data_IF_187150011129
#
_entry.id   IF_187150011129
#
_cell.length_a   1.000
_cell.length_b   1.000
_cell.length_c   1.000
_cell.angle_alpha   90.00
_cell.angle_beta   90.00
_cell.angle_gamma   90.00
#
_symmetry.space_group_name_H-M   'P 1'
#
loop_
_entity.id
_entity.type
_entity.pdbx_description
1 polymer ?
#
# COMPACT_ATOMS: atom_id res chain seq x y z
N UNK A 1 -9.25 -23.24 -11.68
CA UNK A 1 -8.82 -22.32 -11.62
C UNK A 1 -8.29 -22.13 -9.71
N UNK A 2 -7.57 -20.87 -9.89
CA UNK A 2 -6.84 -21.07 -8.34
C UNK A 2 -7.86 -20.78 -7.51
N UNK A 3 -7.47 -21.29 -6.22
CA UNK A 3 -8.43 -20.35 -4.81
C UNK A 3 -7.78 -19.26 -4.94
N UNK A 4 -9.19 -18.66 -4.46
CA UNK A 4 -8.74 -16.85 -3.93
C UNK A 4 -8.26 -16.96 -2.40
N UNK A 5 -6.84 -16.25 -2.86
CA UNK A 5 -6.00 -16.17 -1.66
C UNK A 5 -6.44 -15.47 0.06
N UNK A 6 -7.88 -14.47 -0.74
CA UNK A 6 -8.26 -14.11 0.11
C UNK A 6 -9.37 -15.14 1.35
N UNK A 7 -10.47 -15.36 0.48
CA UNK A 7 -11.49 -16.46 1.21
C UNK A 7 -11.48 -17.93 0.73
N UNK A 8 -10.35 -17.83 0.35
CA UNK A 8 -10.40 -19.49 0.35
C UNK A 8 -11.55 -20.24 -0.73
N UNK A 9 -12.42 -19.18 -1.53
CA UNK A 9 -13.66 -19.92 -2.14
C UNK A 9 -13.20 -19.99 -4.02
N UNK A 10 -13.71 -20.83 -4.77
CA UNK A 10 -13.61 -20.87 -6.37
C UNK A 10 -13.17 -19.03 -6.35
N UNK A 11 -12.31 -19.04 -7.79
CA UNK A 11 -11.99 -17.79 -8.42
C UNK A 11 -12.81 -18.05 -9.77
N UNK A 12 -13.11 -17.36 -11.11
CA UNK A 12 -13.17 -16.94 -12.46
C UNK A 12 -12.56 -16.23 -12.84
N UNK A 13 -12.55 -16.89 -13.95
CA UNK A 13 -11.36 -15.98 -15.29
C UNK A 13 -11.54 -15.34 -15.77
N UNK A 14 -10.78 -13.93 -15.25
CA UNK A 14 -11.34 -12.74 -16.13
C UNK A 14 -10.31 -12.51 -17.61
N UNK A 15 -9.29 -12.26 -17.42
CA UNK A 15 -8.67 -12.08 -18.57
C UNK A 15 -6.89 -13.17 -18.93
N UNK A 16 -6.32 -12.74 -19.79
CA UNK A 16 -4.65 -12.74 -19.70
C UNK A 16 -4.40 -11.16 -20.22
N UNK A 17 -3.21 -11.12 -19.90
CA UNK A 17 -2.51 -10.01 -20.20
C UNK A 17 -1.38 -10.16 -20.09
N UNK A 18 -0.16 -9.72 -21.51
CA UNK A 18 1.47 -9.53 -20.95
C UNK A 18 2.15 -8.72 -20.12
N UNK A 19 2.58 -9.48 -19.45
CA UNK A 19 3.34 -8.52 -17.95
C UNK A 19 4.69 -8.77 -18.97
N UNK A 20 6.40 -7.41 -17.98
CA UNK A 20 7.03 -7.35 -18.48
C UNK A 20 7.47 -7.30 -20.14
N UNK A 21 6.68 -7.40 -20.74
CA UNK A 21 7.08 -7.38 -22.09
C UNK A 21 6.95 -9.13 -22.80
N UNK A 22 6.74 -9.79 -21.94
CA UNK A 22 7.75 -11.36 -21.85
C UNK A 22 6.45 -12.42 -21.72
N UNK A 23 6.01 -12.20 -20.52
CA UNK A 23 4.83 -13.49 -20.04
C UNK A 23 3.52 -12.89 -20.09
N UNK A 24 2.61 -13.98 -20.56
CA UNK A 24 1.46 -14.23 -20.57
C UNK A 24 0.89 -14.52 -19.50
N UNK A 25 0.42 -13.81 -18.40
CA UNK A 25 -0.34 -14.44 -17.50
C UNK A 25 -2.02 -13.89 -17.25
N UNK A 26 -2.27 -15.08 -16.35
CA UNK A 26 -3.97 -15.53 -16.52
C UNK A 26 -3.93 -14.53 -15.23
N UNK A 27 -5.40 -13.52 -14.87
CA UNK A 27 -5.98 -13.20 -14.22
C UNK A 27 -7.32 -13.96 -13.36
N UNK A 28 -7.59 -13.57 -12.41
CA UNK A 28 -8.82 -14.22 -12.07
C UNK A 28 -9.35 -13.26 -10.71
N UNK A 29 -10.87 -13.37 -10.72
CA UNK A 29 -11.80 -12.73 -9.82
C UNK A 29 -12.50 -13.27 -8.94
N UNK A 30 -13.00 -13.65 -7.73
CA UNK A 30 -13.40 -14.09 -6.76
C UNK A 30 -14.83 -13.55 -6.63
N UNK A 31 -16.14 -14.20 -7.12
CA UNK A 31 -17.29 -13.30 -6.72
C UNK A 31 -17.69 -13.35 -5.77
N UNK A 32 -16.91 -14.08 -4.80
CA UNK A 32 -17.46 -14.08 -3.19
C UNK A 32 -16.67 -12.86 -2.16
N UNK A 33 -15.35 -12.39 -2.59
CA UNK A 33 -15.16 -11.07 -1.45
C UNK A 33 -14.49 -10.17 -2.61
N UNK A 34 -14.93 -10.50 -4.13
CA UNK A 34 -14.09 -9.41 -5.07
C UNK A 34 -12.71 -9.02 -4.97
N UNK A 35 -11.47 -10.04 -4.88
CA UNK A 35 -10.61 -9.93 -4.87
C UNK A 35 -10.32 -10.75 -5.81
N UNK A 36 -9.36 -9.67 -6.82
CA UNK A 36 -8.33 -10.12 -8.62
C UNK A 36 -6.76 -10.60 -8.11
N UNK A 37 -6.63 -11.46 -8.18
CA UNK A 37 -5.14 -12.02 -7.90
C UNK A 37 -4.77 -12.75 -9.35
N UNK A 38 -3.57 -13.14 -9.91
CA UNK A 38 -2.86 -13.91 -11.17
C UNK A 38 -2.71 -14.84 -10.73
N UNK A 39 -2.63 -16.24 -11.76
CA UNK A 39 -1.85 -17.04 -11.27
C UNK A 39 -0.49 -17.13 -10.43
N UNK A 40 -0.12 -18.35 -10.35
CA UNK A 40 1.23 -18.58 -9.26
C UNK A 40 1.91 -17.39 -10.43
N UNK A 41 2.76 -16.42 -9.06
CA UNK A 41 3.62 -15.58 -9.69
C UNK A 41 4.83 -15.86 -9.73
N UNK A 42 5.11 -16.82 -10.41
CA UNK A 42 6.92 -17.28 -10.95
C UNK A 42 7.76 -16.14 -11.52
N UNK A 43 7.24 -15.17 -11.99
CA UNK A 43 8.54 -14.12 -12.47
C UNK A 43 8.52 -13.28 -11.72
N UNK A 44 8.28 -13.11 -10.42
CA UNK A 44 8.39 -12.33 -9.41
C UNK A 44 9.81 -11.78 -8.70
N UNK A 45 10.37 -13.15 -8.75
CA UNK A 45 12.13 -12.87 -8.79
C UNK A 45 12.60 -11.61 -9.44
N UNK A 46 12.26 -12.30 -11.18
CA UNK A 46 12.73 -11.60 -12.16
C UNK A 46 12.15 -9.63 -11.93
N UNK A 47 10.97 -9.58 -11.46
CA UNK A 47 10.12 -8.52 -11.33
C UNK A 47 10.85 -7.42 -9.63
N UNK A 48 11.59 -8.00 -9.08
CA UNK A 48 12.13 -7.29 -7.62
C UNK A 48 13.82 -7.29 -8.08
N UNK A 49 14.69 -7.77 -9.36
CA UNK A 49 15.85 -7.31 -9.37
C UNK A 49 15.87 -5.38 -9.22
N UNK A 50 15.03 -4.81 -9.75
CA UNK A 50 14.98 -3.29 -9.35
C UNK A 50 13.43 -2.87 -8.16
N UNK A 51 13.39 -3.28 -7.08
CA UNK A 51 12.51 -2.83 -6.41
C UNK A 51 11.70 -1.69 -6.32
N UNK A 52 12.62 -0.89 -6.55
CA UNK A 52 12.33 1.10 -6.94
C UNK A 52 12.07 1.12 -8.39
N UNK A 53 10.94 0.90 -9.14
CA UNK A 53 10.96 1.54 -10.70
C UNK A 53 11.46 3.02 -10.76
N UNK A 54 12.72 2.77 -11.56
CA UNK A 54 13.28 4.11 -12.10
C UNK A 54 12.28 4.89 -12.74
N UNK A 55 10.81 4.51 -13.12
CA UNK A 55 9.76 5.50 -13.62
C UNK A 55 8.92 6.30 -12.60
N UNK A 56 9.19 5.36 -11.50
CA UNK A 56 8.17 5.93 -10.76
C UNK A 56 8.77 7.73 -9.97
N UNK A 57 7.59 8.84 -10.87
CA UNK A 57 8.01 10.07 -10.88
C UNK A 57 7.50 10.34 -9.28
N UNK A 58 6.42 9.94 -8.94
CA UNK A 58 5.31 10.37 -8.01
C UNK A 58 6.05 9.47 -6.68
N UNK A 59 7.47 9.31 -6.47
CA UNK A 59 7.92 8.96 -5.03
C UNK A 59 7.98 9.60 -4.18
N UNK A 60 8.69 10.91 -4.35
CA UNK A 60 8.88 12.04 -3.25
C UNK A 60 7.60 12.55 -2.79
N UNK A 61 6.43 12.99 -3.90
CA UNK A 61 5.34 13.53 -3.23
C UNK A 61 4.33 12.36 -3.30
N UNK A 62 4.40 11.22 -2.94
CA UNK A 62 3.92 10.20 -2.63
C UNK A 62 4.23 10.27 -1.23
N UNK A 63 5.46 9.98 -0.97
CA UNK A 63 6.11 10.39 0.62
C UNK A 63 5.63 11.40 1.20
N UNK A 64 5.87 12.21 0.71
CA UNK A 64 4.77 13.68 1.34
C UNK A 64 3.54 13.58 1.60
N UNK A 65 2.64 13.14 0.71
CA UNK A 65 1.12 12.70 1.00
C UNK A 65 0.69 12.18 1.96
N UNK A 66 1.76 10.94 1.76
CA UNK A 66 1.68 9.79 3.07
C UNK A 66 1.64 10.48 4.34
N UNK A 67 3.14 10.78 4.84
CA UNK A 67 3.67 12.01 5.61
C UNK A 67 2.54 13.06 6.66
N UNK A 68 1.95 13.28 5.24
CA UNK A 68 0.84 14.49 6.04
C UNK A 68 0.00 13.12 6.36
N UNK A 69 -1.16 12.62 6.02
CA UNK A 69 -2.19 12.21 5.82
C UNK A 69 -1.66 11.13 7.61
N UNK A 70 -0.29 10.47 7.79
CA UNK A 70 -0.53 9.76 9.03
C UNK A 70 -0.14 10.64 10.05
N UNK A 71 0.82 11.47 10.12
CA UNK A 71 0.51 12.70 10.92
C UNK A 71 -0.76 13.13 11.53
N UNK A 72 -1.41 13.39 10.43
CA UNK A 72 -2.99 13.85 10.94
C UNK A 72 -3.84 12.87 11.37
N UNK A 73 -3.45 11.26 10.89
CA UNK A 73 -4.06 10.29 11.85
C UNK A 73 -4.05 10.29 13.21
N UNK A 74 -2.11 10.08 13.00
CA UNK A 74 -1.91 10.43 14.27
C UNK A 74 -2.37 10.78 15.59
N UNK A 75 -2.63 12.29 15.35
CA UNK A 75 -2.98 13.69 16.01
C UNK A 75 -4.68 13.01 16.78
N UNK A 76 -5.23 12.64 15.64
CA UNK A 76 -6.97 12.12 15.80
C UNK A 76 -6.73 10.90 16.49
N UNK A 77 -6.44 9.98 16.51
CA UNK A 77 -6.35 8.51 16.67
C UNK A 77 -5.35 7.87 17.51
N UNK A 78 -4.11 8.08 17.45
CA UNK A 78 -3.13 7.49 18.12
C UNK A 78 -2.26 8.62 19.20
N UNK A 79 -1.33 8.09 19.80
CA UNK A 79 -0.66 8.71 21.02
C UNK A 79 0.69 8.98 20.35
N UNK A 80 0.42 10.78 20.08
CA UNK A 80 2.38 11.35 19.77
C UNK A 80 3.72 10.32 20.04
N UNK A 81 3.58 10.10 21.33
CA UNK A 81 4.82 9.56 22.16
C UNK A 81 5.08 7.99 22.12
N UNK A 82 4.06 7.16 21.52
CA UNK A 82 4.46 6.26 21.14
C UNK A 82 5.76 6.08 20.01
N UNK A 83 5.87 4.27 19.76
CA UNK A 83 6.78 4.27 18.48
C UNK A 83 5.94 3.38 17.70
N UNK A 84 6.20 3.49 16.24
CA UNK A 84 5.68 3.60 14.92
C UNK A 84 6.72 2.45 14.10
N UNK A 85 5.94 1.73 13.12
CA UNK A 85 6.94 1.27 12.09
C UNK A 85 6.26 1.58 10.41
N UNK A 86 7.08 1.65 9.36
CA UNK A 86 7.32 2.13 8.33
C UNK A 86 7.30 0.69 7.53
N UNK A 87 6.64 -0.59 7.39
CA UNK A 87 7.26 -1.83 6.61
C UNK A 87 6.85 -1.22 5.09
N UNK A 88 8.26 -2.02 4.58
CA UNK A 88 8.24 -1.66 2.97
C UNK A 88 8.43 -0.14 2.97
N UNK A 89 9.54 0.20 3.77
CA UNK A 89 9.67 1.54 3.81
C UNK A 89 10.13 2.12 2.60
N UNK A 90 10.78 1.32 1.73
CA UNK A 90 11.92 1.78 0.37
C UNK A 90 12.88 2.22 0.99
N UNK A 91 13.63 3.38 0.38
CA UNK A 91 15.04 3.91 1.09
C UNK A 91 14.70 4.33 2.06
N UNK A 92 13.89 4.52 2.73
CA UNK A 92 13.48 5.09 4.11
C UNK A 92 13.13 6.78 3.96
N UNK A 93 12.70 7.01 3.00
CA UNK A 93 12.11 8.73 2.74
C UNK A 93 10.96 8.81 3.50
N UNK A 94 10.26 8.61 3.92
CA UNK A 94 8.82 8.20 5.27
C UNK A 94 9.64 7.88 6.44
N UNK A 95 9.85 7.49 6.75
CA UNK A 95 10.76 7.41 7.77
C UNK A 95 11.37 8.33 8.09
N UNK A 96 12.12 9.21 7.61
CA UNK A 96 13.00 10.02 7.92
C UNK A 96 12.18 10.99 7.74
N UNK A 97 10.73 12.00 6.80
CA UNK A 97 9.89 13.18 6.79
C UNK A 97 9.03 12.31 8.47
N UNK A 98 8.84 11.58 8.67
CA UNK A 98 8.07 11.48 10.30
C UNK A 98 8.73 11.59 11.55
N UNK A 99 10.47 11.39 11.19
CA UNK A 99 10.97 11.70 11.95
C UNK A 99 11.55 13.27 12.09
N UNK A 100 11.55 13.43 11.16
CA UNK A 100 11.68 15.38 10.89
C UNK A 100 10.38 15.99 11.75
N UNK A 101 9.40 15.55 11.86
CA UNK A 101 8.25 15.89 12.42
C UNK A 101 7.99 15.46 14.05
N UNK A 102 9.07 14.62 14.43
CA UNK A 102 9.15 14.60 15.68
C UNK A 102 8.06 13.11 16.08
N UNK A 103 8.14 11.74 15.29
CA UNK A 103 7.31 11.27 15.57
C UNK A 103 8.40 9.96 15.79
N UNK A 104 8.72 8.85 17.19
CA UNK A 104 9.40 7.70 16.85
C UNK A 104 9.06 7.00 15.42
N UNK A 105 9.55 6.78 14.41
CA UNK A 105 9.04 5.69 13.43
C UNK A 105 10.32 4.73 13.16
N UNK A 106 10.08 3.63 12.87
CA UNK A 106 11.22 2.67 12.66
C UNK A 106 10.92 2.24 11.24
N UNK A 107 12.36 1.54 10.54
CA UNK A 107 11.76 1.41 9.30
C UNK A 107 12.18 -0.34 9.00
N UNK A 108 11.48 -0.96 8.21
CA UNK A 108 11.59 -2.17 7.41
C UNK A 108 11.76 -2.42 6.26
N UNK A 109 11.96 -2.61 5.76
CA UNK A 109 11.98 -3.67 3.98
C UNK A 109 12.86 -4.69 3.88
N UNK A 110 12.19 -5.27 2.76
CA UNK A 110 13.04 -6.65 2.63
C UNK A 110 13.68 -6.89 1.21
N UNK A 111 13.77 -5.69 0.30
CA UNK A 111 14.09 -6.02 -1.00
C UNK A 111 15.21 -3.95 -0.90
N UNK A 112 14.57 -3.51 -0.40
CA UNK A 112 14.95 -1.45 -0.71
C UNK A 112 15.88 -1.55 0.38
N UNK A 113 17.35 -0.98 0.44
CA UNK A 113 18.32 -0.69 1.46
C UNK A 113 17.66 0.67 1.91
N UNK A 114 17.99 0.54 3.12
CA UNK A 114 17.62 2.12 4.28
C UNK A 114 18.69 2.79 3.94
N UNK A 115 18.36 4.34 2.89
CA UNK A 115 19.24 5.01 2.28
C UNK A 115 19.46 6.18 3.29
N UNK A 116 18.48 6.32 4.03
CA UNK A 116 17.92 7.63 4.49
C UNK A 116 17.39 7.71 5.84
N UNK A 117 17.27 6.66 6.29
CA UNK A 117 16.35 6.35 7.82
C UNK A 117 17.94 5.38 8.62
N UNK A 118 18.94 5.14 8.34
CA UNK A 118 20.01 4.34 8.76
C UNK A 118 20.06 4.35 10.56
N UNK A 119 20.16 3.49 11.12
CA UNK A 119 19.92 3.60 12.18
C UNK A 119 18.65 3.56 13.10
N UNK A 120 17.73 3.80 12.39
CA UNK A 120 16.68 3.19 12.55
C UNK A 120 15.51 1.83 12.18
N UNK A 121 16.13 1.00 11.87
CA UNK A 121 15.71 -0.02 11.66
C UNK A 121 14.55 -0.80 12.63
N UNK A 122 14.05 -1.49 12.21
CA UNK A 122 13.00 -2.40 13.12
C UNK A 122 13.50 -3.52 13.77
N UNK A 123 14.28 -3.87 14.75
CA UNK A 123 15.25 -4.94 15.51
C UNK A 123 13.89 -6.12 16.01
N UNK A 124 13.83 -7.13 15.17
CA UNK A 124 12.83 -7.97 16.02
C UNK A 124 13.26 -9.26 17.15
N UNK A 125 14.24 -8.67 17.05
CA UNK A 125 14.97 -10.06 18.23
C UNK A 125 15.05 -8.98 19.93
N UNK A 126 14.88 -7.63 19.63
CA UNK A 126 14.84 -6.53 20.91
C UNK A 126 13.36 -6.27 20.85
N UNK A 127 12.24 -6.53 20.12
CA UNK A 127 11.37 -5.32 19.79
C UNK A 127 10.61 -4.10 20.94
N UNK A 128 10.72 -2.78 19.78
CA UNK A 128 9.83 -2.02 20.80
C UNK A 128 8.53 -1.92 20.12
N UNK A 129 7.90 -1.76 21.03
CA UNK A 129 5.71 -1.79 21.27
C UNK A 129 5.93 -0.50 20.32
N UNK A 130 4.73 -1.22 19.10
CA UNK A 130 4.92 -0.65 17.97
C UNK A 130 3.46 -0.35 18.05
N UNK A 131 2.85 0.85 17.95
CA UNK A 131 1.27 0.97 18.31
C UNK A 131 0.54 1.29 16.70
N UNK A 132 1.02 1.40 15.57
CA UNK A 132 0.52 1.45 14.13
C UNK A 132 2.04 1.04 13.73
N UNK A 133 1.44 0.36 12.18
CA UNK A 133 2.06 -0.14 11.34
C UNK A 133 1.73 1.01 10.11
N UNK A 134 2.14 1.40 9.30
CA UNK A 134 2.51 1.90 8.11
C UNK A 134 2.67 1.19 7.33
N UNK A 135 2.25 0.58 5.92
CA UNK A 135 2.18 -0.07 4.53
C UNK A 135 1.95 0.48 3.44
N UNK A 136 2.81 1.63 2.67
CA UNK A 136 2.08 2.39 1.36
C UNK A 136 2.90 1.55 -0.07
N UNK A 137 2.17 1.03 -0.89
CA UNK A 137 2.27 0.95 -2.18
C UNK A 137 2.69 -0.54 -2.49
N UNK A 138 2.46 -1.68 -1.34
CA UNK A 138 3.08 -2.87 -0.67
C UNK A 138 2.04 -3.58 -0.90
N UNK A 139 0.66 -3.14 -0.77
CA UNK A 139 -0.52 -4.37 -0.49
C UNK A 139 -0.65 -5.39 -1.91
N UNK A 140 -0.70 -4.58 -3.13
CA UNK A 140 -0.66 -4.87 -4.50
C UNK A 140 0.32 -5.82 -4.86
N UNK A 141 1.68 -5.96 -4.10
CA UNK A 141 2.86 -6.71 -4.52
C UNK A 141 2.22 -8.43 -3.73
N UNK A 142 1.82 -7.96 -2.84
CA UNK A 142 1.63 -9.35 -1.81
C UNK A 142 1.07 -10.40 -2.89
N UNK A 143 1.76 -11.88 -2.73
CA UNK A 143 1.96 -13.01 -3.26
C UNK A 143 0.63 -13.65 -2.38
N UNK A 144 1.06 -13.39 -0.93
CA UNK A 144 -0.10 -14.13 -0.04
C UNK A 144 -0.40 -13.17 1.16
N UNK A 145 -1.83 -12.12 0.56
CA UNK A 145 -2.29 -11.14 1.53
C UNK A 145 -1.98 -11.76 2.86
N UNK A 146 -3.03 -12.57 3.04
CA UNK A 146 -3.11 -12.96 4.63
C UNK A 146 -1.91 -13.18 5.12
N UNK A 147 -1.15 -14.06 4.42
CA UNK A 147 0.10 -14.09 5.55
C UNK A 147 1.28 -13.13 5.33
N UNK A 148 1.14 -12.05 4.57
CA UNK A 148 1.57 -11.03 5.00
C UNK A 148 1.19 -10.01 6.15
N UNK A 149 0.07 -9.77 6.28
CA UNK A 149 -1.02 -9.46 7.70
C UNK A 149 -0.45 -10.51 8.79
N UNK A 150 -0.26 -11.43 8.82
CA UNK A 150 0.08 -12.55 9.80
C UNK A 150 1.09 -12.55 10.22
N UNK A 151 1.95 -11.81 9.59
CA UNK A 151 3.29 -11.08 10.25
C UNK A 151 3.14 -9.94 10.55
N UNK A 152 2.61 -9.35 10.24
CA UNK A 152 2.25 -7.43 10.88
C UNK A 152 1.09 -7.83 12.13
N UNK A 153 0.60 -8.57 12.18
CA UNK A 153 -0.10 -8.23 13.31
C UNK A 153 0.26 -8.89 14.91
N UNK A 154 1.15 -9.28 14.74
CA UNK A 154 1.86 -10.16 16.10
C UNK A 154 2.46 -8.41 16.45
N UNK A 155 3.55 -7.66 15.51
CA UNK A 155 3.35 -6.38 15.64
C UNK A 155 3.00 -5.36 16.22
N UNK A 156 1.86 -4.84 15.23
CA UNK A 156 0.41 -4.19 16.06
C UNK A 156 -0.13 -4.41 14.75
N UNK A 157 -1.95 -4.96 15.94
CA UNK A 157 -2.82 -4.81 14.70
C UNK A 157 -3.58 -3.83 14.24
N UNK A 158 -3.32 -2.45 14.41
CA UNK A 158 -3.03 -1.09 13.44
C UNK A 158 -2.39 -0.96 12.71
N UNK A 159 -2.75 -0.67 11.43
CA UNK A 159 -2.15 -1.14 9.94
C UNK A 159 -2.74 -0.25 9.10
N UNK A 160 -2.03 1.02 8.91
CA UNK A 160 -2.61 2.15 8.34
C UNK A 160 -1.62 1.99 6.74
N UNK A 161 -2.73 1.64 6.21
CA UNK A 161 -1.40 1.18 4.74
C UNK A 161 -2.64 2.06 3.23
N UNK A 162 -1.71 2.07 2.07
CA UNK A 162 -2.08 2.45 0.58
C UNK A 162 -2.34 0.95 -0.14
N UNK A 163 -3.10 1.12 -0.79
CA UNK A 163 -3.78 0.37 -2.17
C UNK A 163 -4.73 0.74 -2.92
N UNK A 164 -4.66 1.02 -4.14
CA UNK A 164 -5.68 1.39 -4.67
C UNK A 164 -7.35 0.07 -4.79
N UNK A 165 -8.07 0.81 -4.37
CA UNK A 165 -9.07 -0.22 -4.40
C UNK A 165 -10.09 -0.03 -6.27
N UNK A 166 -10.06 -1.01 -6.60
CA UNK A 166 -10.64 -1.61 -7.72
C UNK A 166 -11.83 -1.40 -7.87
N UNK A 167 -12.92 -1.22 -8.70
CA UNK A 167 -14.44 -0.90 -8.70
C UNK A 167 -14.74 -2.38 -8.31
N UNK A 168 -16.00 -2.68 -8.12
CA UNK A 168 -16.74 -3.81 -8.54
C UNK A 168 -16.86 -4.77 -9.72
N UNK A 169 -16.69 -4.29 -10.93
CA UNK A 169 -16.62 -4.85 -11.53
C UNK A 169 -14.88 -5.17 -12.10
N UNK A 170 -14.81 -6.15 -13.08
CA UNK A 170 -12.96 -6.13 -13.04
C UNK A 170 -12.66 -5.22 -13.88
N UNK A 171 -11.88 -4.21 -13.57
CA UNK A 171 -11.36 -3.60 -14.89
C UNK A 171 -10.83 -3.40 -16.03
N UNK A 172 -10.72 -2.66 -17.03
CA UNK A 172 -10.55 -3.07 -18.34
C UNK A 172 -9.01 -3.38 -18.36
N UNK A 173 -8.32 -3.30 -18.87
CA UNK A 173 -6.40 -3.80 -19.20
C UNK A 173 -6.06 -2.62 -19.40
N UNK A 174 -6.32 -1.31 -19.94
CA UNK A 174 -6.34 -0.32 -19.90
C UNK A 174 -5.91 0.87 -18.70
N UNK A 175 -6.50 0.27 -17.23
CA UNK A 175 -6.46 0.24 -16.30
C UNK A 175 -4.92 0.54 -15.40
N UNK A 176 -4.26 1.39 -15.48
CA UNK A 176 -2.94 2.12 -14.82
C UNK A 176 -2.22 1.24 -14.11
N UNK A 177 -3.33 1.35 -12.61
CA UNK A 177 -3.06 0.10 -11.82
C UNK A 177 -2.71 -1.02 -11.67
N UNK A 178 -3.16 -1.77 -12.98
CA UNK A 178 -1.97 -3.09 -13.49
C UNK A 178 -0.57 -3.10 -13.72
N UNK A 179 -0.56 -2.05 -13.96
CA UNK A 179 1.20 -1.96 -14.36
C UNK A 179 2.03 -3.27 -15.18
N UNK A 180 1.35 -3.40 -15.54
CA UNK A 180 1.91 -4.88 -16.55
C UNK A 180 3.01 -4.79 -16.81
N UNK A 181 3.70 -3.53 -17.30
CA UNK A 181 5.35 -2.87 -17.61
C UNK A 181 6.38 -3.45 -16.70
N UNK A 182 6.17 -3.47 -15.57
CA UNK A 182 6.85 -3.42 -14.33
C UNK A 182 6.52 -5.18 -13.72
N UNK A 183 4.85 -5.58 -13.72
CA UNK A 183 4.55 -7.13 -13.52
C UNK A 183 4.69 -6.64 -11.79
N UNK A 184 4.54 -6.12 -10.94
CA UNK A 184 5.21 -6.24 -9.66
C UNK A 184 3.60 -6.36 -9.41
N UNK A 185 2.36 -5.67 -9.54
CA UNK A 185 0.85 -5.80 -8.96
C UNK A 185 0.20 -6.98 -9.55
N UNK A 186 0.09 -7.79 -8.78
CA UNK A 186 -0.46 -9.06 -8.46
C UNK A 186 -1.95 -9.50 -8.11
N UNK A 187 -1.88 -8.68 -7.04
CA UNK A 187 -3.02 -8.57 -6.34
C UNK A 187 -4.21 -7.30 -5.90
N UNK A 188 -5.34 -7.21 -6.52
CA UNK A 188 -6.57 -6.57 -6.30
C UNK A 188 -6.84 -6.29 -5.49
N UNK A 189 -7.20 -5.57 -4.41
CA UNK A 189 -8.90 -4.97 -3.57
C UNK A 189 -9.75 -4.46 -3.99
N UNK A 190 -10.89 -5.10 -3.60
CA UNK A 190 -12.01 -4.03 -3.25
C UNK A 190 -12.96 -3.11 -1.83
N UNK A 191 -13.19 -2.79 -1.56
CA UNK A 191 -13.94 -2.26 -0.59
C UNK A 191 -14.33 -3.05 0.35
N UNK A 192 -15.05 -4.79 -0.44
CA UNK A 192 -15.24 -5.84 -0.47
C UNK A 192 -14.23 -6.97 0.22
N UNK A 193 -13.24 -6.78 -0.46
CA UNK A 193 -12.09 -7.64 -0.01
C UNK A 193 -11.07 -7.60 1.42
N UNK A 194 -10.94 -5.70 1.32
CA UNK A 194 -10.45 -5.35 2.77
C UNK A 194 -11.37 -5.28 3.85
N UNK A 195 -12.94 -5.30 3.89
CA UNK A 195 -13.70 -5.75 5.07
C UNK A 195 -14.26 -6.93 5.00
N UNK A 196 -13.55 -7.92 4.34
CA UNK A 196 -13.65 -9.42 4.53
C UNK A 196 -12.33 -9.88 5.52
N UNK A 197 -11.33 -9.39 4.90
CA UNK A 197 -9.88 -9.12 5.84
C UNK A 197 -10.11 -8.82 7.44
N UNK A 198 -10.24 -7.60 7.40
CA UNK A 198 -11.05 -6.69 8.72
C UNK A 198 -11.76 -7.45 9.31
N UNK A 199 -12.75 -8.14 8.89
CA UNK A 199 -13.58 -9.05 9.80
C UNK A 199 -13.33 -10.66 10.24
N UNK A 200 -12.40 -10.97 8.81
CA UNK A 200 -11.72 -12.21 9.47
C UNK A 200 -11.17 -12.35 10.65
N UNK A 201 -10.08 -10.99 10.58
CA UNK A 201 -9.20 -10.80 11.95
C UNK A 201 -9.88 -9.79 12.77
N UNK A 202 -11.23 -10.24 12.92
CA UNK A 202 -12.15 -8.99 14.22
C UNK A 202 -11.11 -7.48 14.44
N UNK A 203 -11.10 -7.35 13.31
CA UNK A 203 -10.70 -5.93 13.26
C UNK A 203 -12.10 -4.60 12.80
N UNK A 204 -11.69 -3.22 13.00
CA UNK A 204 -12.73 -2.49 12.14
C UNK A 204 -11.44 -2.21 11.02
N UNK A 205 -12.41 -1.45 10.17
CA UNK A 205 -11.87 -1.36 9.00
C UNK A 205 -12.71 -0.06 8.18
N UNK A 206 -11.29 1.03 8.16
CA UNK A 206 -11.66 2.00 7.59
C UNK A 206 -10.89 2.69 6.09
N UNK A 207 -11.94 3.21 5.66
CA UNK A 207 -11.23 3.74 4.03
C UNK A 207 -11.69 4.99 3.44
N UNK A 208 -10.64 5.69 2.76
CA UNK A 208 -11.39 7.14 2.17
C UNK A 208 -12.05 7.09 1.03
N UNK A 209 -12.13 5.44 0.48
CA UNK A 209 -13.26 4.97 -0.81
C UNK A 209 -12.18 4.58 -1.72
N UNK A 210 -10.70 4.84 -1.66
CA UNK A 210 -10.04 5.27 -2.76
C UNK A 210 -8.35 4.24 -2.25
N UNK A 211 -7.86 4.90 -2.02
CA UNK A 211 -6.14 4.28 -1.51
C UNK A 211 -5.68 4.52 -0.43
N UNK A 212 -6.30 5.03 0.40
CA UNK A 212 -5.95 4.61 2.20
C UNK A 212 -7.30 4.38 2.95
N UNK A 213 -6.34 3.40 3.44
CA UNK A 213 -7.36 2.54 4.27
C UNK A 213 -6.23 1.83 5.78
N UNK A 214 -7.08 1.86 6.79
CA UNK A 214 -7.04 1.76 8.21
C UNK A 214 -7.71 0.32 8.36
N UNK A 215 -6.59 -1.00 9.28
CA UNK A 215 -7.22 -2.10 10.07
C UNK A 215 -7.04 -1.33 11.53
N UNK A 216 -7.34 -1.71 12.34
CA UNK A 216 -7.56 -1.28 13.79
C UNK A 216 -8.11 -2.21 14.55
N UNK A 217 -8.10 -2.41 16.00
CA UNK A 217 -8.38 -2.68 16.77
C UNK A 217 -9.08 -1.63 17.83
N UNK A 218 -8.95 -0.29 17.53
CA UNK A 218 -9.97 1.04 18.20
C UNK A 218 -10.91 1.18 17.21
N UNK A 219 -12.03 1.35 17.99
CA UNK A 219 -13.54 1.99 17.34
C UNK A 219 -13.03 3.07 16.78
N UNK A 220 -13.06 3.48 15.86
CA UNK A 220 -13.09 5.02 15.62
C UNK A 220 -14.83 5.92 15.05
N UNK A 221 -15.64 6.11 15.70
CA UNK A 221 -16.60 6.80 15.69
C UNK A 221 -16.88 7.63 14.18
N UNK A 222 -18.00 7.16 13.26
CA UNK A 222 -18.14 7.40 11.67
C UNK A 222 -17.83 8.92 11.74
N UNK A 223 -18.13 9.83 12.54
CA UNK A 223 -18.41 10.90 12.40
C UNK A 223 -16.72 11.28 12.72
N UNK A 224 -15.90 11.03 13.28
CA UNK A 224 -14.53 11.23 13.60
C UNK A 224 -14.01 11.08 12.39
N UNK A 225 -14.03 9.38 11.94
CA UNK A 225 -13.45 9.06 10.52
C UNK A 225 -13.48 9.92 9.62
N UNK A 226 -15.13 10.33 9.07
CA UNK A 226 -15.63 11.36 8.23
C UNK A 226 -14.89 12.34 8.38
N UNK A 227 -14.77 12.66 8.97
CA UNK A 227 -14.07 14.63 9.49
C UNK A 227 -12.49 14.06 9.02
N UNK A 228 -12.15 12.99 9.13
CA UNK A 228 -10.64 12.85 8.86
C UNK A 228 -10.33 12.42 7.07
N UNK A 229 -11.37 12.07 6.94
CA UNK A 229 -11.49 11.41 5.25
C UNK A 229 -12.13 13.16 4.38
N UNK A 230 -12.56 13.80 5.45
CA UNK A 230 -12.80 15.37 4.38
C UNK A 230 -11.26 15.89 4.69
N UNK A 231 -10.07 16.34 5.24
CA UNK A 231 -9.51 16.73 5.64
C UNK A 231 -8.18 15.82 4.80
N UNK A 232 -8.60 14.59 4.63
CA UNK A 232 -7.57 13.94 3.41
C UNK A 232 -8.02 14.75 2.13
N UNK A 233 -9.54 14.82 1.70
CA UNK A 233 -9.97 15.64 0.28
C UNK A 233 -9.30 16.74 0.24
N UNK A 234 -9.44 17.65 1.15
CA UNK A 234 -8.68 19.04 1.22
C UNK A 234 -6.87 18.69 1.12
N UNK A 235 -6.33 18.02 1.87
CA UNK A 235 -4.75 17.72 1.23
C UNK A 235 -4.56 17.10 -0.04
N UNK A 236 -4.95 16.48 -0.14
CA UNK A 236 -4.96 16.07 -1.63
C UNK A 236 -5.32 17.05 -2.53
N UNK A 237 -6.41 17.61 -2.54
CA UNK A 237 -6.71 18.54 -3.49
C UNK A 237 -5.42 19.92 -3.28
N UNK A 238 -5.09 20.67 -2.07
CA UNK A 238 -4.09 21.12 -2.11
C UNK A 238 -2.35 21.12 -2.50
N UNK A 239 -2.12 19.64 -2.30
CA UNK A 239 -1.02 19.13 -2.86
C UNK A 239 -0.82 18.44 -3.98
N UNK A 240 -1.95 18.19 -5.27
CA UNK A 240 -1.71 18.44 -6.52
C UNK A 240 -2.49 19.60 -7.49
N UNK A 241 -3.06 20.65 -7.25
CA UNK A 241 -3.28 21.66 -7.36
C UNK A 241 -1.99 22.58 -7.12
N UNK A 242 -1.11 22.45 -5.97
CA UNK A 242 -0.16 23.60 -5.76
C UNK A 242 1.51 23.50 -7.09
N UNK A 243 1.28 22.31 -7.24
CA UNK A 243 2.18 21.71 -8.10
C UNK A 243 1.50 21.93 -9.69
N UNK A 244 0.71 21.36 -10.19
CA UNK A 244 -0.05 21.46 -11.15
C UNK A 244 -0.13 22.96 -11.70
N UNK A 245 0.78 23.97 -11.60
CA UNK A 245 0.63 25.00 -12.79
C UNK A 245 1.14 24.58 -13.93
N UNK A 246 0.66 23.94 -14.79
CA UNK A 246 0.37 23.93 -16.21
C UNK A 246 2.34 24.13 -16.88
N UNK A 247 3.17 23.30 -16.44
CA UNK A 247 4.58 22.43 -16.61
C UNK A 247 4.95 21.77 -15.84
N UNK A 248 5.52 20.57 -16.17
CA UNK A 248 6.42 19.70 -16.80
C UNK A 248 6.14 18.16 -17.29
N UNK A 249 5.91 18.27 -18.04
CA UNK A 249 6.00 16.93 -18.22
C UNK A 249 7.58 16.05 -19.80
N UNK A 250 8.20 17.56 -19.79
CA UNK A 250 9.33 18.01 -21.01
C UNK A 250 10.65 17.34 -20.57
N UNK A 251 10.79 16.49 -19.52
CA UNK A 251 12.11 15.66 -18.66
C UNK A 251 12.24 14.41 -18.58
N UNK A 252 10.99 13.64 -18.72
CA UNK A 252 11.01 12.29 -18.74
C UNK A 252 11.89 11.98 -20.10
N UNK A 253 12.39 12.25 -21.20
CA UNK A 253 12.95 11.59 -22.09
C UNK A 253 14.62 11.84 -21.71
N UNK A 254 15.11 10.97 -20.54
CA UNK A 254 16.37 10.80 -21.05
C UNK A 254 16.71 9.61 -21.40
N UNK A 255 17.61 10.39 -22.88
CA UNK A 255 18.20 9.77 -23.49
C UNK A 255 18.85 8.22 -23.21
N UNK A 256 18.88 7.17 -23.56
CA UNK A 256 19.74 6.25 -24.16
C UNK A 256 21.03 6.72 -23.97
N UNK A 257 21.80 6.23 -23.54
CA UNK A 257 23.34 6.22 -23.63
C UNK A 257 24.24 5.05 -22.69
#
# INVERSE_FOLDING_TARGET
MPVCKICQKETLFAFKAEILGKYIISYYNCPHCNFTQTEQAYWLEESYKNPINTTDTGLVQRNLLCSRMTRSLIRLFFTKKASYLDMAGGYGLFVRLMRDKGYNFYWHDLYAPNLLSAGFEYDSHNPEKIELITSFESFEHFDDPLKELEKMFPISKNIFFSTLLKPTDVPDKQWWYYAFEHGQHISFYSGKTLKFIAEKYHLHFYSNGKDFHLFTEKAISTFRWNFYSLIFKLLHYFCYNSIFTKRDNLFLEKSTC
#
